data_IF_929008194283
#
_entry.id   IF_929008194283
#
_cell.length_a   1.000
_cell.length_b   1.000
_cell.length_c   1.000
_cell.angle_alpha   90.00
_cell.angle_beta   90.00
_cell.angle_gamma   90.00
#
_symmetry.space_group_name_H-M   'P 1'
#
loop_
_entity.id
_entity.type
_entity.pdbx_description
1 polymer ?
#
# COMPACT_ATOMS: atom_id res chain seq x y z
N UNK A 1 -2.00 0.32 -13.68
CA UNK A 1 -2.92 -0.18 -12.49
C UNK A 1 -2.32 -0.90 -11.40
N UNK A 2 -1.97 -0.86 -10.60
CA UNK A 2 -1.47 -2.50 -9.43
C UNK A 2 -2.76 -2.16 -8.55
N UNK A 3 -3.02 -3.51 -8.16
CA UNK A 3 -3.72 -3.59 -6.84
C UNK A 3 -2.82 -3.96 -5.51
N UNK A 4 -2.40 -3.55 -4.70
CA UNK A 4 -1.92 -4.27 -3.35
C UNK A 4 -2.73 -4.23 -1.98
N UNK A 5 -2.91 -5.77 -1.93
CA UNK A 5 -3.58 -6.05 -0.80
C UNK A 5 -2.82 -6.24 0.29
N UNK A 6 -3.00 -5.74 1.79
CA UNK A 6 -2.44 -5.62 3.21
C UNK A 6 -1.56 -4.08 2.57
N UNK A 7 -1.81 -2.91 2.23
CA UNK A 7 -0.68 -2.36 1.83
C UNK A 7 -0.81 -0.89 2.80
N UNK A 8 -1.56 -1.41 4.03
CA UNK A 8 -1.72 -0.41 5.03
C UNK A 8 -0.87 -0.92 6.06
N UNK A 9 0.12 -2.15 6.07
CA UNK A 9 0.70 -3.36 7.06
C UNK A 9 2.48 -2.19 6.42
N UNK A 10 3.51 -2.87 7.35
CA UNK A 10 4.78 -2.70 6.86
C UNK A 10 5.50 -2.23 5.71
N UNK A 11 5.00 -3.83 5.26
CA UNK A 11 5.72 -4.26 3.39
C UNK A 11 4.94 -3.43 2.93
N UNK A 12 3.80 -3.56 2.72
CA UNK A 12 2.49 -3.33 1.76
C UNK A 12 2.50 -1.61 1.85
N UNK A 13 2.82 -0.53 2.47
CA UNK A 13 3.30 0.75 2.66
C UNK A 13 4.70 1.25 1.72
N UNK A 14 5.82 0.52 1.77
CA UNK A 14 6.69 0.98 1.55
C UNK A 14 6.68 0.32 0.07
N UNK A 15 6.06 -0.59 -0.39
CA UNK A 15 5.70 -1.33 -1.22
C UNK A 15 4.55 -0.19 -2.23
N UNK A 16 3.43 0.35 -1.73
CA UNK A 16 3.00 1.64 -2.47
C UNK A 16 3.54 2.40 -2.44
N UNK A 17 4.28 2.76 -2.02
CA UNK A 17 4.90 4.14 -2.19
C UNK A 17 6.23 4.29 -3.11
N UNK A 18 6.97 2.95 -3.01
CA UNK A 18 8.13 2.64 -4.26
C UNK A 18 7.63 2.52 -5.67
N UNK A 19 6.42 2.33 -5.50
CA UNK A 19 5.59 1.87 -6.76
C UNK A 19 4.96 3.02 -7.57
N UNK A 20 4.20 4.13 -6.23
CA UNK A 20 3.99 5.54 -6.95
C UNK A 20 5.60 5.99 -7.49
N UNK A 21 6.72 6.03 -7.16
CA UNK A 21 7.31 6.92 -7.26
C UNK A 21 8.10 6.29 -8.51
N UNK A 22 7.94 5.31 -8.97
CA UNK A 22 7.80 4.55 -10.37
C UNK A 22 6.66 4.71 -10.99
N UNK A 23 5.75 5.67 -10.73
CA UNK A 23 4.63 6.11 -11.62
C UNK A 23 3.68 5.47 -11.82
N UNK A 24 3.73 4.19 -11.29
CA UNK A 24 2.79 3.73 -11.04
C UNK A 24 0.95 4.41 -10.43
N UNK A 25 -0.03 3.93 -11.30
CA UNK A 25 -0.96 3.96 -10.23
C UNK A 25 -1.55 2.81 -8.79
N UNK A 26 -1.44 3.05 -7.70
CA UNK A 26 -1.55 2.08 -7.15
C UNK A 26 -2.95 1.94 -6.14
N UNK A 27 -3.73 1.31 -6.30
CA UNK A 27 -5.09 0.78 -5.34
C UNK A 27 -4.71 -0.02 -4.49
N UNK A 28 -4.58 0.53 -3.33
CA UNK A 28 -4.43 -0.24 -1.79
C UNK A 28 -5.58 -0.49 -1.40
N UNK A 29 -5.38 -2.04 -1.58
CA UNK A 29 -7.00 -2.75 -0.12
C UNK A 29 -5.84 -3.55 0.86
N UNK A 30 -6.91 -3.10 2.45
CA UNK A 30 -6.72 -3.50 3.45
C UNK A 30 -7.53 -3.64 4.35
N UNK A 31 -7.72 -4.63 5.21
CA UNK A 31 -8.70 -5.02 6.18
C UNK A 31 -8.15 -4.38 7.37
N UNK A 32 -7.20 -3.63 7.88
CA UNK A 32 -6.93 -2.77 8.84
C UNK A 32 -6.98 -3.42 10.07
N UNK A 33 -7.29 -4.98 9.90
CA UNK A 33 -7.28 -5.74 11.40
C UNK A 33 -5.76 -5.59 12.22
N UNK A 34 -4.17 -5.33 11.13
CA UNK A 34 -3.17 -5.27 11.75
C UNK A 34 -2.27 -4.15 11.13
N UNK A 35 -3.34 -3.46 10.18
CA UNK A 35 -2.49 -2.20 9.09
C UNK A 35 -3.01 -1.02 10.11
N UNK A 36 -1.97 0.08 9.93
CA UNK A 36 -2.23 1.22 10.49
C UNK A 36 -2.38 2.33 9.80
N UNK A 37 -3.30 3.26 9.43
CA UNK A 37 -3.91 4.36 8.44
C UNK A 37 -2.97 5.22 8.63
N UNK A 38 -1.96 5.19 9.49
CA UNK A 38 -0.79 6.17 9.44
C UNK A 38 0.29 5.77 8.37
N UNK A 39 0.38 4.32 8.29
CA UNK A 39 1.44 3.69 7.09
C UNK A 39 1.02 4.12 5.52
N UNK A 40 -0.17 5.03 5.02
CA UNK A 40 0.00 5.00 3.68
C UNK A 40 -0.64 6.38 3.39
#
# INVERSE_FOLDING_TARGET
>A
MILVTGGAGFIGSWLCESLLEKGYQVVCVDSLITGEKGNI
#
